data_IF_309337351678
#
_entry.id   IF_309337351678
#
_cell.length_a   1.000
_cell.length_b   1.000
_cell.length_c   1.000
_cell.angle_alpha   90.00
_cell.angle_beta   90.00
_cell.angle_gamma   90.00
#
_symmetry.space_group_name_H-M   'P 1'
#
loop_
_entity.id
_entity.type
_entity.pdbx_description
1 polymer ?
#
# COMPACT_ATOMS: atom_id res chain seq x y z
N UNK A 1 -20.43 3.11 -17.31
CA UNK A 1 -19.30 3.79 -17.32
C UNK A 1 -18.72 3.21 -16.15
N UNK A 2 -17.63 2.61 -16.19
CA UNK A 2 -16.74 1.88 -15.20
C UNK A 2 -16.37 3.10 -14.60
N UNK A 3 -16.00 2.72 -12.97
CA UNK A 3 -15.73 3.94 -12.59
C UNK A 3 -14.39 2.97 -12.55
N UNK A 4 -13.56 3.87 -13.22
CA UNK A 4 -11.87 3.38 -13.11
C UNK A 4 -11.55 4.00 -11.90
N UNK A 5 -11.57 3.05 -10.80
CA UNK A 5 -10.72 3.50 -9.68
C UNK A 5 -9.25 4.01 -9.81
N UNK A 6 -8.81 4.80 -10.43
CA UNK A 6 -7.34 5.94 -10.33
C UNK A 6 -6.66 4.77 -9.16
N UNK A 7 -6.02 3.92 -9.35
CA UNK A 7 -5.05 3.56 -8.26
C UNK A 7 -4.50 4.78 -7.53
N UNK A 8 -5.04 5.19 -6.11
CA UNK A 8 -4.49 6.42 -5.13
C UNK A 8 -3.37 6.78 -5.68
N UNK A 9 -3.72 8.15 -6.19
CA UNK A 9 -2.62 8.18 -7.21
C UNK A 9 -0.76 8.17 -6.53
N UNK A 10 -0.63 7.05 -6.77
CA UNK A 10 0.61 6.87 -6.61
C UNK A 10 1.11 6.00 -5.86
N UNK A 11 0.32 5.22 -4.68
CA UNK A 11 0.86 3.94 -4.89
C UNK A 11 -0.19 2.88 -4.68
N UNK A 12 0.12 1.64 -4.90
CA UNK A 12 -1.33 0.44 -5.06
C UNK A 12 -0.36 -0.72 -4.26
N UNK A 13 -0.66 -2.00 -3.72
CA UNK A 13 -0.46 -2.93 -3.43
C UNK A 13 -0.28 -4.04 -4.24
N UNK A 14 0.88 -4.47 -4.29
CA UNK A 14 1.00 -5.37 -5.38
C UNK A 14 0.95 -6.60 -5.42
N UNK A 15 1.62 -7.00 -3.81
CA UNK A 15 1.50 -8.79 -3.62
C UNK A 15 1.18 -8.52 -2.02
N UNK A 16 1.07 -10.04 -1.81
CA UNK A 16 0.63 -10.25 -0.40
C UNK A 16 1.22 -11.82 0.22
N UNK A 17 1.81 -11.76 0.49
CA UNK A 17 2.49 -13.28 0.81
C UNK A 17 2.14 -13.95 2.14
N UNK A 18 0.47 -14.40 1.95
CA UNK A 18 0.10 -15.20 3.28
C UNK A 18 0.80 -15.85 4.24
N UNK A 19 1.89 -16.80 3.54
CA UNK A 19 2.64 -17.40 4.44
C UNK A 19 3.79 -16.95 5.63
N UNK A 20 4.06 -15.76 4.58
CA UNK A 20 5.17 -15.11 5.38
C UNK A 20 4.00 -13.56 6.08
N UNK A 21 3.00 -13.21 5.88
CA UNK A 21 2.49 -12.53 6.29
C UNK A 21 2.85 -11.14 5.96
N UNK A 22 3.37 -11.36 4.54
CA UNK A 22 4.48 -9.43 4.09
C UNK A 22 3.50 -9.45 2.77
N UNK A 23 3.34 -8.02 3.30
CA UNK A 23 2.76 -7.11 2.06
C UNK A 23 3.60 -6.26 1.41
N UNK A 24 3.62 -6.18 -0.02
CA UNK A 24 4.11 -5.45 -0.47
C UNK A 24 3.82 -4.12 -1.02
N UNK A 25 4.20 -2.90 -1.18
CA UNK A 25 3.35 -2.17 -1.67
C UNK A 25 3.92 -0.98 -2.16
N UNK A 26 3.84 -0.84 -3.65
CA UNK A 26 4.52 -0.13 -4.22
C UNK A 26 4.27 1.47 -4.76
N UNK A 27 4.89 2.44 -4.06
CA UNK A 27 4.95 3.69 -4.27
C UNK A 27 5.75 4.64 -5.08
N UNK A 28 5.07 5.34 -5.57
CA UNK A 28 5.46 6.42 -6.31
C UNK A 28 6.31 7.53 -5.86
N UNK A 29 8.02 7.59 -6.43
CA UNK A 29 8.77 8.49 -5.40
C UNK A 29 8.18 9.74 -5.32
N UNK A 30 7.56 10.52 -5.93
CA UNK A 30 7.06 12.01 -5.97
C UNK A 30 6.47 11.86 -4.53
N UNK A 31 5.79 11.19 -4.01
CA UNK A 31 4.76 10.53 -2.74
C UNK A 31 6.06 10.96 -1.82
N UNK A 32 6.66 10.07 -1.74
CA UNK A 32 7.43 9.60 -0.60
C UNK A 32 8.50 11.68 -0.06
N UNK A 33 8.44 12.33 -1.07
CA UNK A 33 9.00 13.66 -1.03
C UNK A 33 8.20 14.46 0.43
N UNK A 34 7.03 14.15 0.70
CA UNK A 34 6.45 14.51 1.84
C UNK A 34 6.29 13.63 2.83
N UNK A 35 6.60 13.75 4.29
CA UNK A 35 6.27 12.68 5.38
C UNK A 35 4.53 12.43 5.68
N UNK A 36 3.75 13.43 5.42
CA UNK A 36 2.54 13.30 5.84
C UNK A 36 1.85 12.22 4.88
N UNK A 37 2.29 12.30 3.48
CA UNK A 37 1.77 11.57 2.78
C UNK A 37 2.45 10.13 2.75
N UNK A 38 3.51 10.00 3.02
CA UNK A 38 3.69 8.78 3.52
C UNK A 38 2.97 8.29 4.92
N UNK A 39 2.04 8.66 5.77
CA UNK A 39 1.81 8.16 7.03
C UNK A 39 0.26 7.91 5.91
N UNK A 40 -0.45 8.97 5.54
CA UNK A 40 -1.29 8.76 4.36
C UNK A 40 -1.78 7.63 3.63
N UNK A 41 -0.70 7.15 3.31
CA UNK A 41 -0.50 5.65 2.34
C UNK A 41 -0.71 4.63 3.18
N UNK A 42 0.08 4.56 4.23
CA UNK A 42 0.06 3.38 5.73
C UNK A 42 -1.33 3.23 5.79
N UNK A 43 -2.24 4.59 6.28
CA UNK A 43 -3.45 4.22 6.75
C UNK A 43 -4.23 3.85 5.89
N UNK A 44 -4.30 4.00 4.08
CA UNK A 44 -4.87 3.52 3.04
C UNK A 44 -4.22 2.07 2.97
N UNK A 45 -3.58 1.99 3.05
CA UNK A 45 -3.17 0.47 2.69
C UNK A 45 -3.22 -0.33 3.61
N UNK A 46 -3.64 -0.12 4.92
CA UNK A 46 -4.11 -0.66 6.10
C UNK A 46 -5.77 -1.02 6.02
N UNK A 47 -6.09 -0.18 5.49
CA UNK A 47 -7.76 -0.18 4.82
C UNK A 47 -8.08 -1.12 4.17
N UNK A 48 -7.23 -1.34 3.37
CA UNK A 48 -7.05 -1.96 2.08
C UNK A 48 -7.07 -3.40 2.40
N UNK A 49 -6.26 -3.74 3.82
CA UNK A 49 -5.91 -5.16 3.97
C UNK A 49 -6.59 -5.22 4.92
N UNK A 50 -7.72 -4.48 5.94
CA UNK A 50 -8.89 -4.77 7.02
C UNK A 50 -9.62 -5.30 5.71
N UNK A 51 -9.96 -4.68 4.65
CA UNK A 51 -11.25 -4.56 4.12
C UNK A 51 -11.45 -5.79 2.89
N UNK A 52 -9.93 -6.08 2.54
CA UNK A 52 -9.77 -6.89 1.25
C UNK A 52 -9.49 -8.08 1.93
N UNK A 53 -8.42 -8.18 3.57
CA UNK A 53 -8.10 -9.76 3.21
C UNK A 53 -8.15 -10.27 5.08
N UNK A 54 -8.91 -8.78 5.65
CA UNK A 54 -9.68 -9.08 6.81
C UNK A 54 -8.84 -9.50 7.94
N UNK A 55 -7.17 -8.04 7.72
CA UNK A 55 -6.18 -7.90 8.46
C UNK A 55 -6.29 -6.74 9.09
N UNK A 56 -6.74 -6.63 10.74
CA UNK A 56 -7.27 -5.12 11.31
C UNK A 56 -6.58 -4.53 11.71
N UNK A 57 -4.83 -5.15 11.80
CA UNK A 57 -3.65 -4.70 12.14
C UNK A 57 -2.60 -4.95 11.59
N UNK A 58 -1.85 -3.79 11.63
CA UNK A 58 -0.17 -3.72 11.35
C UNK A 58 0.51 -4.86 11.64
N UNK A 59 0.28 -4.93 13.13
CA UNK A 59 1.06 -6.13 13.71
C UNK A 59 0.82 -7.62 13.45
N UNK A 60 0.00 -7.77 12.38
CA UNK A 60 -0.35 -9.12 11.97
C UNK A 60 0.28 -9.05 10.72
N UNK A 61 0.83 -8.43 10.47
CA UNK A 61 2.07 -8.45 9.01
C UNK A 61 3.46 -8.95 9.92
N UNK A 62 4.25 -10.03 9.25
CA UNK A 62 5.67 -9.94 9.98
C UNK A 62 6.49 -8.70 9.07
N UNK A 63 5.97 -8.27 8.03
CA UNK A 63 6.71 -7.23 7.57
C UNK A 63 6.17 -6.30 5.96
N UNK A 64 6.44 -5.30 5.43
CA UNK A 64 6.06 -4.30 5.01
C UNK A 64 7.36 -3.89 4.27
N UNK A 65 7.15 -4.43 2.74
CA UNK A 65 8.21 -3.92 1.70
C UNK A 65 7.67 -3.15 0.87
N UNK A 66 8.79 -1.27 0.58
CA UNK A 66 8.19 -0.71 -0.30
C UNK A 66 8.69 -0.65 -1.47
N UNK A 67 8.10 -0.98 -2.62
CA UNK A 67 8.90 -0.74 -3.75
C UNK A 67 8.54 0.54 -4.68
N UNK A 68 9.51 1.15 -4.57
CA UNK A 68 9.74 2.57 -5.04
C UNK A 68 9.74 2.67 -6.66
N UNK A 69 8.88 3.16 -7.41
CA UNK A 69 8.56 3.38 -8.80
C UNK A 69 8.91 4.59 -9.07
N UNK A 70 10.23 5.34 -9.62
CA UNK A 70 9.82 6.19 -10.60
C UNK A 70 9.39 6.80 -11.96
N UNK A 71 8.46 7.28 -12.01
CA UNK A 71 7.64 7.46 -13.00
C UNK A 71 8.37 8.13 -14.21
N UNK A 72 8.91 7.25 -15.14
CA UNK A 72 9.11 8.33 -16.43
C UNK A 72 8.49 9.29 -17.14
#
# INVERSE_FOLDING_TARGET
MADEKYPLEGFQITNYDEKNRVVTIQIHRRILRDPNQQTAILKKAMEILEFTMGIPNISDLSGIIFEIRDGT
#
